data_IF_301661874427
#
_entry.id   IF_301661874427
#
_cell.length_a   1.000
_cell.length_b   1.000
_cell.length_c   1.000
_cell.angle_alpha   90.00
_cell.angle_beta   90.00
_cell.angle_gamma   90.00
#
_symmetry.space_group_name_H-M   'P 1'
#
loop_
_entity.id
_entity.type
_entity.pdbx_description
1 polymer ?
#
# COMPACT_ATOMS: atom_id res chain seq x y z
N UNK A 1 10.02 -19.54 11.76
CA UNK A 1 9.92 -18.48 10.73
C UNK A 1 8.82 -17.88 10.88
N UNK A 2 8.93 -16.30 10.40
CA UNK A 2 7.65 -15.98 10.82
C UNK A 2 7.31 -16.11 9.38
N UNK A 3 5.35 -16.87 9.29
CA UNK A 3 5.04 -16.59 7.82
C UNK A 3 4.65 -15.28 7.18
N UNK A 4 4.69 -15.26 5.53
CA UNK A 4 4.97 -14.49 4.89
C UNK A 4 3.84 -13.40 5.32
N UNK A 5 2.83 -14.17 5.12
CA UNK A 5 1.13 -14.05 5.20
C UNK A 5 1.30 -12.86 6.66
N UNK A 6 1.97 -13.07 7.82
CA UNK A 6 1.61 -12.18 9.16
C UNK A 6 2.67 -11.38 8.79
N UNK A 7 3.94 -11.15 7.77
CA UNK A 7 4.68 -9.59 7.49
C UNK A 7 3.54 -9.12 6.55
N UNK A 8 2.83 -9.55 6.08
CA UNK A 8 1.83 -8.53 5.14
C UNK A 8 1.20 -8.13 5.79
N UNK A 9 0.94 -8.53 6.68
CA UNK A 9 -0.43 -8.00 7.85
C UNK A 9 0.40 -6.95 8.72
N UNK A 10 1.14 -7.49 9.07
CA UNK A 10 2.50 -6.06 9.84
C UNK A 10 2.60 -5.39 9.07
N UNK A 11 3.14 -5.43 7.61
CA UNK A 11 3.35 -4.11 6.91
C UNK A 11 2.29 -3.29 6.60
N UNK A 12 1.19 -3.76 6.28
CA UNK A 12 -0.20 -3.50 6.48
C UNK A 12 -0.75 -2.73 7.37
N UNK A 13 -1.01 -2.89 8.20
CA UNK A 13 -1.00 -2.45 9.85
C UNK A 13 -0.04 -1.25 10.00
N UNK A 14 1.27 -1.13 9.59
CA UNK A 14 2.22 -0.46 9.88
C UNK A 14 2.16 0.68 8.82
N UNK A 15 1.45 0.42 7.20
CA UNK A 15 1.77 1.40 6.58
C UNK A 15 0.25 1.98 6.72
N UNK A 16 -1.34 1.62 6.94
CA UNK A 16 -2.26 2.29 7.74
C UNK A 16 -1.63 3.61 8.44
N UNK A 17 -1.16 2.81 9.88
CA UNK A 17 -0.97 3.76 10.87
C UNK A 17 0.15 5.19 10.15
N UNK A 18 1.06 4.26 9.83
CA UNK A 18 2.03 5.90 8.97
C UNK A 18 0.99 6.51 7.80
N UNK A 19 0.19 6.26 7.06
CA UNK A 19 -1.12 7.23 6.71
C UNK A 19 -1.81 7.91 7.63
N UNK A 20 -2.54 7.09 8.26
CA UNK A 20 -2.86 8.44 9.48
C UNK A 20 -2.53 9.27 10.02
N UNK A 21 -1.15 8.90 10.24
CA UNK A 21 -0.06 9.71 10.93
C UNK A 21 0.23 11.02 10.01
N UNK A 22 0.67 10.33 9.47
CA UNK A 22 0.72 11.44 7.97
C UNK A 22 -0.24 12.66 7.65
N UNK A 23 -1.77 12.16 7.70
CA UNK A 23 -2.83 13.21 7.38
C UNK A 23 -2.96 13.66 9.02
N UNK A 24 -2.28 13.46 10.56
CA UNK A 24 -2.57 14.20 11.37
C UNK A 24 -1.62 15.15 12.01
N UNK A 25 -1.17 14.99 10.88
CA UNK A 25 0.56 15.83 11.13
C UNK A 25 0.44 17.15 11.08
N UNK A 26 1.01 17.99 12.30
CA UNK A 26 1.49 19.34 12.69
C UNK A 26 2.85 20.15 11.70
N UNK A 27 3.22 19.77 11.44
CA UNK A 27 4.66 20.47 10.67
C UNK A 27 5.61 18.83 9.41
N UNK A 28 6.08 20.23 8.72
CA UNK A 28 6.69 19.28 7.47
C UNK A 28 8.14 17.95 8.02
N UNK A 29 8.76 18.12 8.76
CA UNK A 29 9.71 17.30 9.59
C UNK A 29 8.88 16.09 10.38
N UNK A 30 7.67 16.31 10.27
CA UNK A 30 6.56 14.84 10.91
C UNK A 30 5.99 14.43 9.67
N UNK A 31 5.55 14.87 8.86
CA UNK A 31 5.14 14.15 7.66
C UNK A 31 5.99 13.64 7.31
N UNK A 32 7.61 14.18 7.33
CA UNK A 32 8.61 13.41 6.70
C UNK A 32 9.14 12.13 7.42
N UNK A 33 9.13 12.18 8.37
CA UNK A 33 9.02 10.89 9.41
C UNK A 33 8.14 9.73 9.36
N UNK A 34 6.31 10.28 9.43
CA UNK A 34 5.56 9.25 8.94
C UNK A 34 5.66 8.56 7.86
N UNK A 35 5.88 9.48 6.72
CA UNK A 35 6.44 9.07 5.14
C UNK A 35 7.66 7.60 5.35
N UNK A 36 8.17 7.93 6.31
CA UNK A 36 9.21 6.95 6.13
C UNK A 36 8.79 5.30 6.57
N UNK A 37 7.79 5.61 7.81
CA UNK A 37 6.82 4.56 8.58
C UNK A 37 6.08 3.74 7.33
N UNK A 38 5.51 4.53 6.78
CA UNK A 38 4.55 4.07 5.56
C UNK A 38 5.38 3.59 5.13
N UNK A 39 6.44 4.15 4.36
CA UNK A 39 7.08 3.33 3.02
C UNK A 39 7.98 2.26 4.09
N UNK A 40 8.19 1.75 5.16
CA UNK A 40 8.23 0.90 5.55
C UNK A 40 7.27 -0.37 5.61
N UNK A 41 6.23 -0.17 5.50
CA UNK A 41 4.94 -0.68 5.47
C UNK A 41 4.62 -0.87 3.94
N UNK A 42 4.76 0.17 3.12
CA UNK A 42 4.69 -0.11 1.92
C UNK A 42 5.88 -1.37 0.81
N UNK A 43 7.35 -1.72 1.64
CA UNK A 43 7.72 -2.28 1.17
C UNK A 43 7.50 -3.47 1.65
N UNK A 44 7.04 -3.95 2.56
CA UNK A 44 7.01 -5.09 3.27
C UNK A 44 5.44 -5.88 2.40
N UNK A 45 4.18 -4.73 1.41
CA UNK A 45 3.37 -5.00 1.12
C UNK A 45 3.66 -5.57 -0.73
N UNK A 46 4.69 -4.20 -1.31
CA UNK A 46 5.16 -4.59 -2.36
C UNK A 46 6.36 -6.02 -2.64
N UNK A 47 6.78 -6.11 -1.68
CA UNK A 47 7.67 -7.13 -1.48
C UNK A 47 7.03 -8.85 -1.33
N UNK A 48 5.90 -8.66 -0.45
CA UNK A 48 5.82 -10.41 -0.18
C UNK A 48 4.35 -10.49 -1.05
N UNK A 49 3.22 -9.64 -1.49
CA UNK A 49 2.44 -9.78 -2.23
C UNK A 49 2.19 -11.05 -3.08
N UNK A 50 3.19 -10.64 -4.31
CA UNK A 50 3.68 -11.28 -5.22
C UNK A 50 3.77 -12.98 -4.72
N UNK A 51 5.20 -13.04 -3.60
CA UNK A 51 5.30 -14.48 -3.54
C UNK A 51 4.27 -14.90 -2.80
N UNK A 52 3.40 -14.09 -1.75
CA UNK A 52 2.35 -15.13 -1.08
C UNK A 52 1.15 -15.64 -2.27
N UNK A 53 0.87 -14.70 -3.74
CA UNK A 53 0.40 -15.96 -4.76
C UNK A 53 1.10 -16.44 -5.03
N UNK A 54 2.45 -16.77 -5.22
CA UNK A 54 3.55 -17.88 -5.82
C UNK A 54 3.05 -19.14 -4.91
N UNK A 55 2.73 -18.59 -3.74
CA UNK A 55 2.62 -19.84 -2.95
C UNK A 55 1.37 -20.45 -2.36
N UNK A 56 0.36 -19.24 -2.84
CA UNK A 56 -1.05 -19.84 -2.58
C UNK A 56 -1.91 -20.76 -3.58
N UNK A 57 -0.88 -20.17 -5.07
CA UNK A 57 -2.00 -21.16 -6.19
C UNK A 57 -1.15 -21.91 -6.51
N UNK A 58 -1.86 -23.06 -7.37
CA UNK A 58 -1.15 -24.00 -8.39
C UNK A 58 -0.24 -23.71 -9.20
N UNK A 59 0.49 -24.62 -10.10
CA UNK A 59 1.51 -23.43 -11.72
C UNK A 59 -0.03 -23.10 -12.53
N UNK A 60 -0.63 -24.32 -12.80
CA UNK A 60 -1.67 -23.94 -13.79
C UNK A 60 -2.54 -22.03 -13.72
N UNK A 61 -2.76 -21.98 -12.70
CA UNK A 61 -3.70 -21.26 -12.34
C UNK A 61 -2.63 -19.55 -11.76
N UNK A 62 -1.26 -20.15 -11.53
CA UNK A 62 -0.56 -18.60 -11.06
C UNK A 62 -0.42 -17.42 -12.13
N UNK A 63 -0.65 -17.80 -13.60
CA UNK A 63 -0.46 -17.02 -14.40
C UNK A 63 -1.45 -15.84 -14.57
N UNK A 64 -2.63 -16.36 -14.29
CA UNK A 64 -4.44 -15.97 -14.06
C UNK A 64 -3.86 -15.00 -12.70
N UNK A 65 -3.54 -15.72 -11.58
CA UNK A 65 -3.42 -15.13 -10.23
C UNK A 65 -2.15 -13.59 -10.52
N UNK A 66 -1.27 -14.00 -11.01
CA UNK A 66 -0.45 -12.88 -11.11
C UNK A 66 -0.92 -11.64 -11.87
N UNK A 67 -1.79 -11.96 -13.26
CA UNK A 67 -2.35 -10.94 -13.74
C UNK A 67 -3.54 -10.37 -13.23
N UNK A 68 -4.05 -11.02 -12.74
CA UNK A 68 -5.14 -9.87 -11.89
C UNK A 68 -4.60 -9.29 -10.59
N UNK A 69 -3.50 -9.45 -10.00
CA UNK A 69 -2.60 -9.00 -9.14
C UNK A 69 -1.95 -7.43 -10.18
N UNK A 70 -1.45 -7.15 -11.50
CA UNK A 70 -0.60 -6.63 -12.08
C UNK A 70 -1.82 -5.02 -12.49
N UNK A 71 -3.22 -6.00 -12.79
CA UNK A 71 -4.33 -5.20 -13.58
C UNK A 71 -4.19 -4.59 -12.23
N UNK A 72 -4.29 -5.07 -10.60
CA UNK A 72 -4.77 -4.15 -9.88
C UNK A 72 -3.85 -3.02 -9.15
N UNK A 73 -2.90 -3.40 -9.66
CA UNK A 73 -1.51 -2.29 -9.38
C UNK A 73 -2.05 -0.88 -10.60
N UNK A 74 -2.11 -1.61 -11.77
CA UNK A 74 -2.65 -0.67 -12.92
C UNK A 74 -3.45 -0.13 -12.46
N UNK A 75 -4.87 -0.26 -12.00
CA UNK A 75 -5.77 0.30 -11.92
C UNK A 75 -5.76 1.25 -10.61
N UNK A 76 -5.00 1.01 -9.68
CA UNK A 76 -5.02 1.49 -8.75
C UNK A 76 -4.05 3.19 -8.84
N UNK A 77 -2.69 2.93 -9.93
CA UNK A 77 -2.09 3.86 -10.35
C UNK A 77 -2.73 5.09 -11.07
N UNK A 78 -3.98 4.82 -11.78
CA UNK A 78 -4.69 5.06 -12.96
C UNK A 78 -6.02 5.99 -11.89
N UNK A 79 -6.24 4.91 -10.93
CA UNK A 79 -7.58 5.86 -9.86
C UNK A 79 -7.17 6.21 -9.31
N UNK A 80 -5.65 6.56 -8.62
CA UNK A 80 -5.04 7.24 -7.45
C UNK A 80 -5.45 8.69 -7.56
N UNK A 81 -4.45 9.04 -8.64
CA UNK A 81 -4.35 9.83 -8.84
C UNK A 81 -5.72 10.80 -9.32
N UNK A 82 -6.34 10.38 -9.96
CA UNK A 82 -8.12 10.96 -10.29
C UNK A 82 -8.79 10.97 -8.58
N UNK A 83 -9.23 10.26 -7.99
CA UNK A 83 -9.35 10.22 -6.77
C UNK A 83 -9.14 10.98 -6.10
N UNK A 84 -7.25 10.75 -5.80
CA UNK A 84 -6.39 11.60 -4.84
C UNK A 84 -6.87 13.32 -5.24
N UNK A 85 -6.97 13.67 -6.54
CA UNK A 85 -7.01 15.30 -7.39
C UNK A 85 -8.53 15.46 -6.75
N UNK A 86 -9.78 14.68 -6.71
CA UNK A 86 -11.14 15.22 -6.17
C UNK A 86 -11.31 15.27 -5.09
N UNK A 87 -10.07 14.17 -3.86
CA UNK A 87 -10.18 14.26 -2.32
C UNK A 87 -9.46 15.63 -2.00
N UNK A 88 -8.51 16.27 -2.79
CA UNK A 88 -7.52 17.36 -2.52
C UNK A 88 -8.50 18.65 -2.73
N UNK A 89 -9.07 18.42 -3.97
CA UNK A 89 -9.96 19.85 -4.45
C UNK A 89 -11.48 19.90 -3.44
N UNK A 90 -11.57 19.71 -2.53
CA UNK A 90 -12.90 19.40 -1.70
C UNK A 90 -12.79 19.23 -0.09
N UNK A 91 -11.38 18.46 0.05
CA UNK A 91 -11.24 18.35 1.61
C UNK A 91 -9.80 18.80 1.73
N UNK A 92 -8.82 19.31 1.11
CA UNK A 92 -7.78 19.47 0.79
C UNK A 92 -6.64 18.18 0.98
N UNK A 93 -5.47 18.47 0.86
CA UNK A 93 -4.29 17.88 0.67
C UNK A 93 -4.22 16.48 2.19
N UNK A 94 -4.86 16.86 2.98
CA UNK A 94 -4.66 16.04 4.10
C UNK A 94 -5.51 14.62 3.80
N UNK A 95 -6.69 14.70 2.78
CA UNK A 95 -7.08 13.91 2.69
C UNK A 95 -6.65 12.02 1.75
N UNK A 96 -5.49 12.61 1.22
CA UNK A 96 -4.97 11.34 0.60
C UNK A 96 -4.16 10.12 1.10
N UNK A 97 -4.81 10.39 2.44
CA UNK A 97 -3.37 9.69 3.35
C UNK A 97 -4.81 9.01 4.55
#
# INVERSE_FOLDING_TARGET
>A
MVGRKVLFLWGFVLFALGSALAGATPSGPWLIAFRCLQGVGGAALAGLGTPIITEAFPPAELGLALGINSIAWVLGSLVGPVAGGLLVSVWGWRSVF
#
